data_IF_027209232273
#
_entry.id   IF_027209232273
#
_cell.length_a   1.000
_cell.length_b   1.000
_cell.length_c   1.000
_cell.angle_alpha   90.00
_cell.angle_beta   90.00
_cell.angle_gamma   90.00
#
_symmetry.space_group_name_H-M   'P 1'
#
loop_
_entity.id
_entity.type
_entity.pdbx_description
1 polymer ?
#
# COMPACT_ATOMS: atom_id res chain seq x y z
N UNK A 1 -31.55 -33.78 -20.72
CA UNK A 1 -31.28 -32.77 -21.10
C UNK A 1 -29.54 -32.12 -20.09
N UNK A 2 -29.00 -31.89 -20.63
CA UNK A 2 -27.34 -31.53 -19.77
C UNK A 2 -27.94 -29.49 -19.93
N UNK A 3 -28.17 -29.30 -18.48
CA UNK A 3 -28.58 -27.87 -18.21
C UNK A 3 -27.30 -27.53 -18.70
N UNK A 4 -27.11 -26.23 -19.85
CA UNK A 4 -25.98 -25.08 -20.04
C UNK A 4 -25.89 -24.92 -18.90
N UNK A 5 -25.00 -24.85 -17.80
CA UNK A 5 -24.04 -24.12 -16.72
C UNK A 5 -24.50 -22.49 -17.19
N UNK A 6 -24.64 -21.45 -17.08
CA UNK A 6 -24.76 -20.01 -17.27
C UNK A 6 -23.37 -19.99 -16.41
N UNK A 7 -22.12 -19.01 -17.47
CA UNK A 7 -21.21 -18.84 -16.52
C UNK A 7 -21.46 -18.22 -16.07
N UNK A 8 -20.59 -17.99 -14.52
CA UNK A 8 -20.66 -17.12 -13.29
C UNK A 8 -19.43 -17.39 -12.78
N UNK A 9 -19.14 -16.07 -12.11
CA UNK A 9 -17.88 -15.72 -11.13
C UNK A 9 -17.76 -16.80 -10.06
N UNK A 10 -18.85 -17.16 -9.61
CA UNK A 10 -19.58 -17.45 -8.49
C UNK A 10 -19.30 -19.18 -8.68
N UNK A 11 -18.94 -20.07 -9.66
CA UNK A 11 -18.46 -20.92 -10.11
C UNK A 11 -16.78 -21.41 -10.03
N UNK A 12 -16.32 -20.20 -10.06
CA UNK A 12 -14.62 -20.62 -10.20
C UNK A 12 -14.16 -20.32 -9.31
N UNK A 13 -12.87 -21.28 -9.32
CA UNK A 13 -11.90 -21.55 -8.73
C UNK A 13 -11.33 -20.53 -7.49
N UNK A 14 -10.99 -20.19 -6.26
CA UNK A 14 -10.34 -19.19 -5.60
C UNK A 14 -9.28 -18.42 -5.73
N UNK A 15 -8.34 -19.39 -6.74
CA UNK A 15 -7.24 -19.03 -7.23
C UNK A 15 -7.50 -17.78 -8.37
N UNK A 16 -8.62 -18.28 -9.34
CA UNK A 16 -8.77 -17.61 -10.44
C UNK A 16 -9.18 -16.11 -10.28
N UNK A 17 -10.20 -16.10 -8.91
CA UNK A 17 -10.51 -14.80 -7.85
C UNK A 17 -9.79 -14.22 -7.55
N UNK A 18 -8.42 -14.80 -7.36
CA UNK A 18 -7.36 -13.72 -6.71
C UNK A 18 -6.54 -13.50 -8.22
N UNK A 19 -6.44 -13.91 -9.04
CA UNK A 19 -5.80 -13.97 -10.16
C UNK A 19 -6.62 -12.35 -10.61
N UNK A 20 -7.87 -12.50 -10.55
CA UNK A 20 -8.82 -11.46 -10.87
C UNK A 20 -8.33 -10.39 -10.26
N UNK A 21 -8.67 -10.28 -8.63
CA UNK A 21 -8.20 -9.51 -8.19
C UNK A 21 -7.03 -8.82 -8.31
N UNK A 22 -6.04 -9.35 -8.52
CA UNK A 22 -4.67 -8.82 -9.07
C UNK A 22 -4.48 -7.42 -10.15
N UNK A 23 -5.91 -7.54 -11.10
CA UNK A 23 -5.51 -6.31 -11.62
C UNK A 23 -6.73 -5.92 -11.23
N UNK A 24 -7.38 -5.85 -10.04
CA UNK A 24 -8.25 -4.55 -9.59
C UNK A 24 -7.60 -3.58 -8.84
N UNK A 25 -7.73 -2.61 -8.84
CA UNK A 25 -7.52 -1.50 -7.78
C UNK A 25 -8.08 -1.65 -6.29
N UNK A 26 -7.47 -1.40 -5.25
CA UNK A 26 -8.47 -1.55 -3.71
C UNK A 26 -9.43 -0.37 -3.42
N UNK A 27 -9.82 0.33 -4.18
CA UNK A 27 -11.28 1.00 -4.41
C UNK A 27 -12.13 -0.13 -5.05
N UNK A 28 -12.35 -0.48 -5.98
CA UNK A 28 -12.69 -1.35 -6.65
C UNK A 28 -13.04 -3.23 -5.85
N UNK A 29 -11.88 -3.34 -5.27
CA UNK A 29 -11.76 -4.50 -4.55
C UNK A 29 -12.96 -4.53 -2.87
N UNK A 30 -12.08 -3.25 -2.30
CA UNK A 30 -12.94 -3.39 -1.06
C UNK A 30 -13.89 -2.54 -0.75
N UNK A 31 -14.36 -1.40 -2.19
CA UNK A 31 -15.89 -1.00 -1.98
C UNK A 31 -17.15 -1.34 -3.31
N UNK A 32 -16.51 -2.20 -3.64
CA UNK A 32 -17.23 -2.94 -5.04
C UNK A 32 -17.59 -4.31 -4.73
N UNK A 33 -16.27 -4.74 -5.06
CA UNK A 33 -16.15 -6.17 -5.08
C UNK A 33 -16.69 -6.87 -4.04
N UNK A 34 -16.38 -6.76 -2.39
CA UNK A 34 -16.10 -7.44 -1.36
C UNK A 34 -17.85 -6.90 -1.21
N UNK A 35 -18.68 -5.70 -1.25
CA UNK A 35 -19.95 -5.69 -0.78
C UNK A 35 -20.85 -6.89 -1.58
N UNK A 36 -20.72 -7.38 -2.95
CA UNK A 36 -21.32 -7.92 -3.82
C UNK A 36 -22.43 -9.27 -2.86
N UNK A 37 -21.37 -10.06 -2.61
CA UNK A 37 -21.73 -11.45 -2.03
C UNK A 37 -20.66 -12.15 -0.55
N UNK A 38 -21.79 -12.50 -0.36
CA UNK A 38 -20.79 -13.18 0.97
C UNK A 38 -19.03 -13.80 0.66
N UNK A 39 -19.80 -14.94 -0.60
CA UNK A 39 -18.26 -15.46 -1.32
C UNK A 39 -17.21 -14.44 -1.38
N UNK A 40 -17.46 -13.33 -2.31
CA UNK A 40 -16.88 -12.41 -2.33
C UNK A 40 -15.99 -11.75 -0.82
N UNK A 41 -17.24 -11.26 -0.60
CA UNK A 41 -16.95 -10.64 0.65
C UNK A 41 -15.37 -12.09 1.92
N UNK A 42 -15.83 -13.07 1.78
CA UNK A 42 -14.82 -13.68 2.36
C UNK A 42 -13.03 -13.88 1.33
N UNK A 43 -13.18 -13.58 -0.21
CA UNK A 43 -12.14 -13.81 -1.14
C UNK A 43 -11.40 -12.35 -0.17
N UNK A 44 -12.36 -11.35 -0.15
CA UNK A 44 -11.40 -10.72 -0.04
C UNK A 44 -10.94 -10.20 1.87
N UNK A 45 -11.26 -11.02 2.60
CA UNK A 45 -10.56 -11.46 3.70
C UNK A 45 -9.35 -11.85 3.22
N UNK A 46 -9.18 -12.91 2.60
CA UNK A 46 -7.80 -13.59 2.56
C UNK A 46 -7.19 -13.82 1.43
N UNK A 47 -7.64 -12.41 0.84
CA UNK A 47 -6.86 -11.61 -0.16
C UNK A 47 -5.61 -11.57 0.11
N UNK A 48 -4.57 -11.14 -0.20
CA UNK A 48 -3.30 -10.98 0.47
C UNK A 48 -1.93 -10.62 -0.42
N UNK A 49 -2.86 -9.85 -1.38
CA UNK A 49 -2.07 -8.96 -2.47
C UNK A 49 -2.28 -7.43 -2.83
N UNK A 50 -2.84 -6.71 -1.93
CA UNK A 50 -3.10 -5.55 -1.75
C UNK A 50 -1.91 -4.86 -2.04
N UNK A 51 -2.35 -3.81 -2.86
CA UNK A 51 -1.50 -2.50 -3.35
C UNK A 51 -2.26 -1.59 -3.33
N UNK A 52 -1.82 -0.98 -2.26
CA UNK A 52 -2.71 0.18 -1.22
C UNK A 52 -1.82 2.02 -2.41
N UNK A 53 -2.93 2.45 -3.27
CA UNK A 53 -2.65 3.83 -3.83
C UNK A 53 -3.96 5.07 -3.54
N UNK A 54 -3.13 5.57 -2.39
CA UNK A 54 -3.97 7.01 -1.92
C UNK A 54 -3.84 7.76 -2.80
N UNK A 55 -3.05 8.06 -3.53
CA UNK A 55 -2.29 9.15 -4.48
C UNK A 55 -3.43 10.48 -5.30
N UNK A 56 -4.49 9.38 -5.11
CA UNK A 56 -5.89 10.37 -5.46
C UNK A 56 -6.99 10.05 -5.32
N UNK A 57 -6.82 9.28 -3.73
CA UNK A 57 -8.07 8.62 -3.47
C UNK A 57 -9.22 9.91 -2.60
N UNK A 58 -10.00 10.31 -2.21
CA UNK A 58 -10.63 10.98 -1.25
C UNK A 58 -10.18 10.53 0.28
N UNK A 59 -11.01 11.79 1.20
CA UNK A 59 -10.64 11.83 2.69
C UNK A 59 -11.52 10.56 3.42
N UNK A 60 -12.49 10.41 2.68
CA UNK A 60 -13.47 9.39 3.09
C UNK A 60 -12.88 8.20 2.32
N UNK A 61 -12.39 7.84 1.11
CA UNK A 61 -12.11 6.56 0.89
C UNK A 61 -11.17 6.40 1.43
N UNK A 62 -10.07 6.75 1.64
CA UNK A 62 -8.81 6.54 2.53
C UNK A 62 -9.05 6.19 3.97
N UNK A 63 -9.92 6.83 4.77
CA UNK A 63 -10.12 6.03 6.19
C UNK A 63 -11.31 4.94 5.89
N UNK A 64 -12.17 4.94 5.10
CA UNK A 64 -12.62 3.41 4.85
C UNK A 64 -11.52 2.38 4.51
N UNK A 65 -10.73 2.52 3.44
CA UNK A 65 -9.88 1.54 3.51
C UNK A 65 -8.81 1.25 4.84
N UNK A 66 -8.34 1.98 4.87
CA UNK A 66 -7.68 1.97 6.58
C UNK A 66 -8.52 1.26 7.60
N UNK A 67 -9.50 1.31 7.55
CA UNK A 67 -11.15 0.40 8.70
C UNK A 67 -10.65 -0.71 7.75
N UNK A 68 -11.04 -1.05 6.76
CA UNK A 68 -10.85 -2.53 5.89
C UNK A 68 -9.82 -3.51 6.09
N UNK A 69 -8.82 -2.16 5.70
CA UNK A 69 -7.00 -3.34 5.43
C UNK A 69 -7.52 -4.16 6.52
N UNK A 70 -6.08 -5.41 6.30
CA UNK A 70 -5.33 -6.06 7.22
C UNK A 70 -4.27 -5.56 7.10
N UNK A 71 -2.86 -5.21 7.88
CA UNK A 71 -1.27 -4.65 7.06
C UNK A 71 -1.16 -5.78 7.18
N UNK A 72 -1.01 -6.86 7.35
CA UNK A 72 -0.35 -8.29 6.82
C UNK A 72 -0.24 -8.94 5.05
N UNK A 73 -1.79 -8.10 4.40
CA UNK A 73 -1.48 -8.48 3.52
C UNK A 73 -2.07 -7.21 2.34
N UNK A 74 -1.10 -6.69 2.61
CA UNK A 74 -0.65 -6.08 2.41
C UNK A 74 1.04 -5.68 1.51
N UNK A 75 1.55 -5.45 -0.04
CA UNK A 75 2.47 -5.85 -0.30
C UNK A 75 3.29 -4.32 -1.00
N UNK A 76 2.27 -3.34 -1.09
CA UNK A 76 2.83 -2.41 -1.72
C UNK A 76 1.92 -1.20 -1.43
N UNK A 77 2.42 0.34 -1.19
CA UNK A 77 2.07 1.32 -0.41
C UNK A 77 2.35 2.64 -0.87
N UNK A 78 1.36 3.56 -1.74
CA UNK A 78 1.67 4.41 -2.40
C UNK A 78 0.97 6.23 -1.21
N UNK A 79 1.23 6.54 -0.71
CA UNK A 79 0.99 7.63 -0.25
C UNK A 79 1.10 8.84 -0.20
N UNK A 80 0.72 10.19 -0.30
CA UNK A 80 1.01 11.42 -1.00
C UNK A 80 0.59 12.50 0.18
N UNK A 81 1.37 13.74 0.73
CA UNK A 81 0.87 14.66 1.14
C UNK A 81 0.48 15.77 -0.40
N UNK A 82 -0.45 15.59 -0.55
CA UNK A 82 -0.62 16.66 -1.64
C UNK A 82 -1.32 18.02 -1.11
N UNK A 83 -1.13 18.95 -1.59
CA UNK A 83 -2.23 20.06 -1.38
C UNK A 83 -3.79 20.23 -1.41
N UNK A 84 -4.50 18.75 -1.73
CA UNK A 84 -5.77 19.01 -2.13
C UNK A 84 -6.29 18.10 -0.73
N UNK A 85 -4.97 16.80 -0.07
CA UNK A 85 -4.96 16.28 0.91
C UNK A 85 -3.69 16.44 1.53
N UNK A 86 -3.68 17.28 2.45
CA UNK A 86 -2.38 17.79 3.20
C UNK A 86 -2.55 16.48 4.70
N UNK A 87 -1.17 16.21 4.67
CA UNK A 87 -0.92 15.10 6.10
C UNK A 87 -1.38 13.73 6.10
N UNK A 88 -1.47 13.05 5.01
CA UNK A 88 -2.15 12.00 4.60
C UNK A 88 -1.33 11.29 5.29
N UNK A 89 0.28 11.32 4.83
CA UNK A 89 1.45 10.86 4.96
C UNK A 89 1.42 10.26 6.77
N UNK A 90 1.72 11.65 7.08
CA UNK A 90 1.46 11.51 8.62
C UNK A 90 0.08 10.96 9.54
N UNK A 91 -0.78 10.78 8.92
CA UNK A 91 -1.78 10.68 9.34
C UNK A 91 -2.05 8.54 8.89
N UNK A 92 -1.68 8.52 8.04
CA UNK A 92 -1.19 6.72 7.75
C UNK A 92 -0.41 6.03 8.24
N UNK A 93 0.97 7.14 8.95
CA UNK A 93 1.83 6.20 9.92
C UNK A 93 1.27 6.36 11.38
N UNK A 94 0.38 7.19 12.08
CA UNK A 94 -0.33 7.46 12.83
C UNK A 94 -1.16 6.20 13.40
N UNK A 95 -2.15 5.61 12.27
CA UNK A 95 -3.02 4.34 11.89
C UNK A 95 -2.54 3.38 12.10
N UNK A 96 -0.97 3.29 11.48
CA UNK A 96 -0.12 1.51 11.68
C UNK A 96 1.35 1.90 12.00
N UNK A 97 1.40 1.17 12.44
CA UNK A 97 2.86 0.47 13.26
C UNK A 97 3.51 -0.11 11.35
N UNK A 98 4.49 0.43 10.66
CA UNK A 98 4.83 -0.32 9.63
C UNK A 98 5.72 -1.58 9.33
N UNK A 99 5.94 -2.41 11.07
CA UNK A 99 5.96 -3.21 11.07
C UNK A 99 4.99 -4.17 10.78
N UNK A 100 3.93 -4.08 11.30
CA UNK A 100 2.64 -4.80 11.38
C UNK A 100 2.64 -5.41 9.56
N UNK A 101 3.32 -4.75 8.72
CA UNK A 101 2.99 -4.76 7.23
C UNK A 101 4.14 -5.76 7.04
N UNK A 102 4.00 -6.88 7.46
CA UNK A 102 5.09 -8.34 6.98
C UNK A 102 4.93 -8.90 6.17
N UNK A 103 4.33 -8.24 4.78
CA UNK A 103 4.77 -8.37 3.92
C UNK A 103 4.97 -7.69 2.47
N UNK A 104 5.08 -6.09 3.53
CA UNK A 104 5.28 -4.86 2.15
C UNK A 104 6.83 -5.26 1.39
N UNK A 105 6.58 -4.34 0.35
CA UNK A 105 7.64 -4.89 -0.44
C UNK A 105 7.83 -3.61 -1.19
N UNK A 106 6.40 -2.59 -1.34
CA UNK A 106 7.35 -1.53 -2.04
C UNK A 106 6.57 -0.18 -1.05
N UNK A 107 7.23 0.75 -1.21
CA UNK A 107 6.71 2.08 -0.13
C UNK A 107 7.17 3.18 -1.05
N UNK A 108 5.93 4.20 -1.65
CA UNK A 108 6.33 5.48 -2.06
C UNK A 108 5.89 6.29 -1.15
N UNK A 109 6.53 6.87 -0.78
CA UNK A 109 6.28 8.77 -0.44
C UNK A 109 6.00 9.45 -0.96
N UNK A 110 4.91 10.29 -1.55
CA UNK A 110 5.11 11.36 -2.30
C UNK A 110 4.84 12.82 -1.45
N UNK A 111 5.29 13.48 -2.12
CA UNK A 111 5.68 15.24 -1.30
C UNK A 111 5.98 15.40 0.02
N UNK A 112 6.38 14.37 0.81
CA UNK A 112 6.97 14.30 1.89
C UNK A 112 8.09 14.90 2.65
N UNK A 113 7.57 15.65 3.25
CA UNK A 113 8.70 16.63 4.30
C UNK A 113 10.22 15.95 4.68
N UNK A 114 10.87 16.29 4.41
CA UNK A 114 12.23 15.82 4.77
C UNK A 114 12.30 15.35 6.43
N UNK A 115 11.86 16.23 7.31
CA UNK A 115 11.52 15.71 8.91
C UNK A 115 10.80 14.34 8.97
N UNK A 116 9.65 14.62 8.66
CA UNK A 116 8.69 13.41 7.82
C UNK A 116 9.92 12.09 7.69
N UNK A 117 9.96 12.35 6.46
CA UNK A 117 10.76 11.21 6.41
C UNK A 117 12.13 10.65 6.90
N UNK A 118 12.56 11.43 7.67
CA UNK A 118 13.64 11.07 8.64
C UNK A 118 13.06 9.92 10.10
N UNK A 119 12.16 10.41 10.27
CA UNK A 119 11.27 9.28 11.11
C UNK A 119 10.89 8.38 10.56
N UNK A 120 10.14 8.15 9.70
CA UNK A 120 9.76 7.03 8.44
C UNK A 120 10.99 6.52 8.44
N UNK A 121 11.81 6.76 7.76
CA UNK A 121 13.17 6.01 7.47
C UNK A 121 13.90 5.49 8.49
N UNK A 122 13.59 5.80 9.95
CA UNK A 122 13.68 4.94 11.01
C UNK A 122 13.19 4.31 11.13
N UNK A 123 12.07 3.81 10.88
CA UNK A 123 10.87 2.64 11.38
C UNK A 123 10.82 1.31 10.53
N UNK A 124 10.81 2.25 9.22
CA UNK A 124 11.38 1.16 7.90
C UNK A 124 12.14 0.60 7.45
N UNK A 125 13.33 0.81 8.33
CA UNK A 125 14.64 0.16 8.55
C UNK A 125 14.91 -1.33 8.82
N UNK A 126 13.90 -1.75 9.62
CA UNK A 126 13.94 -3.16 10.04
C UNK A 126 13.04 -4.19 8.67
N UNK A 127 12.22 -3.21 7.94
CA UNK A 127 11.07 -3.60 7.18
C UNK A 127 12.23 -4.84 5.92
N UNK A 128 11.93 -5.84 5.11
CA UNK A 128 12.07 -6.28 3.92
C UNK A 128 11.54 -5.65 2.34
N UNK A 129 11.72 -4.24 2.65
CA UNK A 129 11.45 -3.48 1.35
C UNK A 129 12.45 -4.04 0.43
N UNK A 130 11.42 -4.08 -1.10
CA UNK A 130 12.77 -4.70 -2.33
C UNK A 130 12.59 -2.72 -2.73
N UNK A 131 11.36 -2.42 -2.68
CA UNK A 131 11.34 -0.82 -3.31
C UNK A 131 11.03 -0.03 -2.47
N UNK A 132 11.84 1.44 -2.77
CA UNK A 132 11.46 2.28 -1.85
C UNK A 132 11.81 3.73 -2.64
N UNK A 133 10.26 4.84 -2.64
CA UNK A 133 10.66 5.72 -3.24
C UNK A 133 9.98 6.85 -2.42
N UNK A 134 10.66 7.77 -2.39
CA UNK A 134 10.85 8.80 -1.85
C UNK A 134 10.83 10.19 -2.45
N UNK A 135 9.85 10.95 -2.62
CA UNK A 135 9.94 12.06 -3.18
C UNK A 135 9.58 13.27 -2.22
N UNK A 136 10.67 14.11 -1.90
CA UNK A 136 10.65 14.88 -0.97
C UNK A 136 10.84 16.59 -1.18
N UNK A 137 9.96 17.23 -0.51
CA UNK A 137 9.94 18.65 -0.57
C UNK A 137 11.22 19.41 0.56
N UNK A 138 11.63 19.97 -0.05
CA UNK A 138 13.34 21.20 0.29
C UNK A 138 14.41 20.05 0.60
N UNK A 139 14.89 21.12 0.92
CA UNK A 139 16.28 20.29 0.95
C UNK A 139 16.66 19.25 1.85
N UNK A 140 17.34 17.84 1.16
CA UNK A 140 17.75 16.66 2.30
C UNK A 140 18.78 17.17 2.90
N UNK A 141 19.14 16.79 4.39
CA UNK A 141 19.77 17.38 4.93
C UNK A 141 21.11 15.85 5.07
N UNK A 142 21.78 15.82 5.97
CA UNK A 142 23.24 15.09 6.49
C UNK A 142 22.33 13.41 6.84
N UNK A 143 21.59 13.88 7.87
CA UNK A 143 20.75 12.47 8.38
C UNK A 143 20.28 11.53 7.59
N UNK A 144 19.28 12.15 6.63
CA UNK A 144 19.02 11.74 5.81
C UNK A 144 19.57 10.99 4.59
N UNK A 145 20.34 11.42 4.22
CA UNK A 145 21.98 11.27 3.30
C UNK A 145 22.66 9.48 4.58
N UNK A 146 22.82 9.74 5.21
CA UNK A 146 23.04 9.07 6.39
C UNK A 146 22.21 7.82 6.36
N UNK A 147 20.51 7.66 6.57
CA UNK A 147 19.89 6.97 6.56
C UNK A 147 19.76 6.29 5.31
N UNK A 148 19.36 6.70 4.17
CA UNK A 148 19.75 6.18 3.26
C UNK A 148 20.79 4.89 2.13
N UNK A 149 21.97 5.75 2.93
CA UNK A 149 22.77 4.91 3.03
C UNK A 149 22.80 3.58 3.93
N UNK A 150 22.34 3.50 4.51
CA UNK A 150 21.97 2.28 5.49
C UNK A 150 21.32 1.48 4.96
N UNK A 151 20.22 2.05 4.00
CA UNK A 151 19.23 1.30 3.44
C UNK A 151 19.91 0.39 2.49
N UNK A 152 20.95 1.24 1.77
CA UNK A 152 21.32 0.65 0.28
C UNK A 152 22.45 -0.44 1.23
N UNK A 153 22.97 -0.44 2.14
CA UNK A 153 23.74 -1.55 3.10
C UNK A 153 23.65 -2.69 3.83
N UNK A 154 22.12 -2.48 4.02
CA UNK A 154 21.58 -3.11 5.17
C UNK A 154 20.42 -3.96 4.93
N UNK A 155 19.85 -3.60 3.20
CA UNK A 155 18.11 -3.66 3.79
C UNK A 155 18.34 -4.83 2.45
N UNK A 156 16.91 -5.58 1.85
CA UNK A 156 16.54 -6.03 1.12
C UNK A 156 16.15 -5.66 -0.55
N UNK A 157 16.98 -3.85 -0.22
CA UNK A 157 16.48 -3.03 -1.24
C UNK A 157 16.86 -3.48 -2.33
N UNK A 158 15.96 -3.40 -3.44
CA UNK A 158 16.62 -3.53 -5.02
C UNK A 158 16.20 -2.04 -5.77
N UNK A 159 15.87 -1.18 -5.47
CA UNK A 159 15.55 -0.18 -6.11
C UNK A 159 15.47 1.03 -5.02
N UNK A 160 16.04 2.09 -4.93
CA UNK A 160 15.89 3.58 -4.42
C UNK A 160 15.82 4.28 -5.54
N UNK A 161 14.20 5.20 -5.20
CA UNK A 161 14.07 6.53 -5.81
C UNK A 161 13.86 7.04 -5.06
N UNK A 162 14.72 8.67 -5.28
CA UNK A 162 14.79 9.75 -4.38
C UNK A 162 14.68 10.93 -5.02
N UNK A 163 13.76 11.79 -5.30
CA UNK A 163 13.65 12.79 -5.98
C UNK A 163 13.23 14.38 -4.97
N UNK A 164 13.95 15.46 -5.48
CA UNK A 164 13.74 16.59 -4.52
C UNK A 164 13.06 17.48 -6.04
N UNK A 165 11.97 18.08 -5.52
CA UNK A 165 11.73 19.73 -6.43
C UNK A 165 12.12 20.23 -5.25
#
# INVERSE_FOLDING_TARGET
MPTKLNPSLLTLPVELLYRILEYLDVHTILLSFHKVCTKFHTITQTFNGYELDFSSSTKDDFHFICHLIHPENVISIIVSDRETIPGQIKLFFSLFQIQQFTRLRSLTLDNIDCKDLNEILHDILPCSLMFLSCHTRGKRNKLTLGLLSMFITESSLRQLSINTH
#
